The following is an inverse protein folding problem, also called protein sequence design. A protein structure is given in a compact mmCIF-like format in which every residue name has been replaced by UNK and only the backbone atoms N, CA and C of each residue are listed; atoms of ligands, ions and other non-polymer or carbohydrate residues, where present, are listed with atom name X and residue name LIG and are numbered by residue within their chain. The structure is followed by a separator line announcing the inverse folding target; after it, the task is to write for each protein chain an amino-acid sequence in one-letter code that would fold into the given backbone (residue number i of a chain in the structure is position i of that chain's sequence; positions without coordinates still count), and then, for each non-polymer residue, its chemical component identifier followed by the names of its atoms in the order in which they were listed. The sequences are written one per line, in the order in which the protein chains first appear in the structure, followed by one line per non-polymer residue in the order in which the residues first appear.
data_IF_797736208190
#
_entry.id   IF_797736208190
#
_cell.length_a   1.000
_cell.length_b   1.000
_cell.length_c   1.000
_cell.angle_alpha   90.00
_cell.angle_beta   90.00
_cell.angle_gamma   90.00
#
_symmetry.space_group_name_H-M   'P 1'
#
loop_
_entity.id
_entity.type
_entity.pdbx_description
1 polymer ?
#
# COMPACT_ATOMS: atom_id res chain seq x y z
N UNK A 1 35.21 45.45 11.10
CA UNK A 1 34.65 43.94 11.24
C UNK A 1 33.30 44.31 10.76
N UNK A 2 32.49 43.87 9.73
CA UNK A 2 31.50 44.11 9.58
C UNK A 2 30.22 43.23 10.60
N UNK A 3 29.74 43.53 11.56
CA UNK A 3 28.82 42.90 12.05
C UNK A 3 27.21 43.17 11.42
N UNK A 4 26.64 41.58 11.31
CA UNK A 4 25.03 41.45 10.39
C UNK A 4 24.15 41.24 12.03
N UNK A 5 23.47 42.93 11.98
CA UNK A 5 22.74 42.57 13.31
C UNK A 5 21.71 40.99 12.72
N UNK A 6 21.43 40.22 14.19
CA UNK A 6 20.56 38.81 14.06
C UNK A 6 21.04 37.83 13.42
N UNK A 7 22.52 38.32 12.76
CA UNK A 7 22.99 36.84 12.30
C UNK A 7 23.29 35.35 12.70
N UNK A 8 23.61 35.77 14.20
CA UNK A 8 23.89 34.42 15.13
C UNK A 8 22.72 33.47 15.40
N UNK A 9 21.45 34.64 15.67
CA UNK A 9 20.43 33.89 15.90
C UNK A 9 20.13 32.73 14.48
N UNK A 10 20.09 33.77 13.34
CA UNK A 10 20.10 33.20 11.67
C UNK A 10 20.54 31.79 12.19
N UNK A 11 21.67 32.01 11.96
CA UNK A 11 22.83 30.59 12.36
C UNK A 11 22.03 29.49 13.24
N UNK A 12 21.83 30.13 14.46
CA UNK A 12 21.57 29.00 15.29
C UNK A 12 19.90 28.10 15.10
N UNK A 13 19.52 28.89 14.30
CA UNK A 13 18.09 28.78 14.14
C UNK A 13 18.36 27.33 12.59
N UNK A 14 19.07 27.77 11.73
CA UNK A 14 19.85 26.45 11.27
C UNK A 14 20.29 25.35 11.54
N UNK A 15 20.97 25.37 12.38
CA UNK A 15 21.69 24.68 12.83
C UNK A 15 20.66 23.47 13.68
N UNK A 16 19.57 24.45 14.57
CA UNK A 16 18.27 23.65 15.10
C UNK A 16 17.67 23.09 14.35
N UNK A 17 17.25 23.17 12.49
CA UNK A 17 16.81 22.81 11.97
C UNK A 17 17.57 21.48 11.45
N UNK A 18 18.98 21.82 11.37
CA UNK A 18 19.91 20.90 10.61
C UNK A 18 20.05 19.37 11.58
N UNK A 19 20.18 19.82 13.03
CA UNK A 19 20.37 18.67 14.31
C UNK A 19 18.79 17.62 14.21
N UNK A 20 17.88 18.29 13.74
CA UNK A 20 16.76 17.75 13.62
C UNK A 20 16.24 16.88 12.36
N UNK A 21 17.02 17.35 11.33
CA UNK A 21 16.90 16.93 9.93
C UNK A 21 16.32 15.77 9.61
N UNK A 22 17.13 14.95 10.21
CA UNK A 22 17.17 13.27 9.79
C UNK A 22 15.25 13.17 10.26
N UNK A 23 14.45 13.26 11.82
CA UNK A 23 13.55 12.82 12.84
C UNK A 23 12.71 13.83 11.71
N UNK A 24 13.02 15.00 11.08
CA UNK A 24 11.95 15.82 10.29
C UNK A 24 11.37 14.80 8.75
N UNK A 25 12.53 14.68 7.85
CA UNK A 25 12.36 13.74 7.03
C UNK A 25 11.98 12.29 7.46
N UNK A 26 12.15 11.61 8.20
CA UNK A 26 11.49 10.20 8.58
C UNK A 26 10.11 10.68 9.02
N UNK A 27 9.57 11.50 9.85
CA UNK A 27 8.26 12.02 9.92
C UNK A 27 7.03 12.41 8.60
N UNK A 28 7.90 13.36 7.66
CA UNK A 28 7.61 13.05 6.26
C UNK A 28 6.99 11.93 5.78
N UNK A 29 8.07 11.15 5.74
CA UNK A 29 8.14 10.05 4.64
C UNK A 29 6.88 8.99 5.42
N UNK A 30 6.87 8.80 6.72
CA UNK A 30 5.72 8.36 7.41
C UNK A 30 4.41 9.06 6.96
N UNK A 31 4.05 10.05 7.21
CA UNK A 31 3.14 10.80 6.76
C UNK A 31 2.50 10.58 5.24
N UNK A 32 3.63 10.41 4.13
CA UNK A 32 3.24 10.11 2.67
C UNK A 32 3.06 8.50 2.82
N UNK A 33 3.64 7.90 3.46
CA UNK A 33 3.23 6.11 3.63
C UNK A 33 1.98 5.78 3.99
N UNK A 34 1.62 6.80 4.66
CA UNK A 34 0.24 6.37 5.68
C UNK A 34 -0.76 7.15 4.30
N UNK A 35 -0.55 8.30 3.71
CA UNK A 35 -1.32 8.46 2.29
C UNK A 35 -1.08 7.31 1.14
N UNK A 36 -0.13 6.70 1.29
CA UNK A 36 0.08 5.69 -0.04
C UNK A 36 -0.75 4.42 0.84
N UNK A 37 -0.98 4.58 1.80
CA UNK A 37 -1.69 2.80 2.30
C UNK A 37 -3.00 3.18 1.99
N UNK A 38 -3.61 4.75 2.74
CA UNK A 38 -4.86 5.04 2.71
C UNK A 38 -5.57 4.90 0.94
N UNK A 39 -5.00 5.56 0.00
CA UNK A 39 -4.75 5.57 -1.57
C UNK A 39 -5.38 4.05 -1.89
N UNK A 40 -4.56 3.29 -1.41
CA UNK A 40 -4.40 2.02 -2.25
C UNK A 40 -5.31 0.91 -1.63
N UNK A 41 -5.36 0.91 -0.17
CA UNK A 41 -6.59 -0.28 0.61
C UNK A 41 -7.85 -0.40 0.06
N UNK A 42 -8.57 0.75 -0.29
CA UNK A 42 -9.58 0.92 -0.57
C UNK A 42 -9.89 0.24 -2.39
N UNK A 43 -8.62 -0.09 -3.20
CA UNK A 43 -8.72 -0.43 -4.37
C UNK A 43 -8.41 -2.20 -4.48
N UNK A 44 -7.88 -2.86 -3.24
CA UNK A 44 -7.76 -4.04 -2.93
C UNK A 44 -8.89 -4.68 -3.56
N UNK A 45 -8.97 -5.65 -4.12
CA UNK A 45 -10.19 -6.69 -4.40
C UNK A 45 -10.30 -7.19 -2.87
N UNK A 46 -11.86 -7.29 -1.90
CA UNK A 46 -11.92 -7.95 -1.09
C UNK A 46 -12.80 -9.56 -0.82
N UNK A 47 -12.12 -10.33 -1.53
CA UNK A 47 -12.85 -11.49 -1.30
C UNK A 47 -12.40 -12.54 -0.35
N UNK A 48 -11.10 -12.39 0.43
CA UNK A 48 -11.18 -13.04 1.77
C UNK A 48 -10.34 -12.30 3.12
N UNK A 49 -10.43 -10.85 2.42
CA UNK A 49 -9.89 -9.74 3.40
C UNK A 49 -8.20 -10.04 3.95
N UNK A 50 -7.66 -10.95 3.32
CA UNK A 50 -6.49 -11.16 4.05
C UNK A 50 -5.62 -10.52 3.37
N UNK A 51 -5.51 -10.28 2.17
CA UNK A 51 -4.56 -9.10 2.04
C UNK A 51 -4.99 -7.82 1.61
N UNK A 52 -5.94 -7.03 2.27
CA UNK A 52 -6.28 -6.13 3.00
C UNK A 52 -5.21 -5.73 4.18
N UNK A 53 -5.96 -6.84 5.11
CA UNK A 53 -5.63 -6.84 6.49
C UNK A 53 -4.28 -6.86 6.37
N UNK A 54 -2.85 -7.51 5.51
CA UNK A 54 -1.68 -7.29 5.53
C UNK A 54 -1.19 -6.49 4.54
N UNK A 55 -1.81 -5.26 4.16
CA UNK A 55 -1.14 -4.22 3.42
C UNK A 55 -1.05 -3.20 4.60
N UNK A 56 0.24 -2.62 4.03
CA UNK A 56 0.67 -2.32 5.27
C UNK A 56 1.85 -1.16 5.23
N UNK A 57 2.21 0.07 5.85
CA UNK A 57 2.94 0.76 6.01
C UNK A 57 4.44 -0.26 6.98
N UNK A 58 5.52 -0.66 6.14
CA UNK A 58 6.57 -1.21 6.34
C UNK A 58 7.94 -0.63 6.96
N UNK A 59 9.26 -0.84 6.88
CA UNK A 59 10.14 -0.34 7.02
C UNK A 59 10.27 1.31 6.62
N UNK A 60 10.32 2.62 7.88
CA UNK A 60 10.87 3.61 7.46
C UNK A 60 12.09 4.17 7.89
N UNK A 61 12.98 5.05 7.16
CA UNK A 61 14.06 5.32 7.62
C UNK A 61 14.31 7.06 6.90
N UNK A 62 14.88 8.19 7.37
CA UNK A 62 14.97 9.26 7.22
C UNK A 62 15.39 9.16 5.35
N UNK A 63 15.26 8.51 4.07
CA UNK A 63 15.78 8.64 3.36
C UNK A 63 14.67 7.08 2.43
N UNK A 64 14.08 6.52 2.94
CA UNK A 64 12.73 6.00 2.43
C UNK A 64 11.79 5.30 3.27
N UNK A 65 10.41 4.96 2.87
CA UNK A 65 9.65 4.60 3.16
C UNK A 65 8.37 3.52 2.31
N UNK A 66 8.74 1.89 3.06
CA UNK A 66 7.97 1.26 2.50
C UNK A 66 6.63 0.66 2.60
N UNK A 67 5.72 0.77 1.81
CA UNK A 67 4.36 0.50 1.72
C UNK A 67 4.10 -1.23 0.88
N UNK A 68 3.30 -1.69 1.53
CA UNK A 68 2.94 -3.74 0.81
C UNK A 68 2.86 -4.33 1.53
N UNK A 69 3.05 -5.33 1.58
CA UNK A 69 2.27 -6.51 1.66
C UNK A 69 2.96 -7.56 1.31
N UNK A 70 3.28 -8.79 2.23
CA UNK A 70 4.44 -10.28 1.90
C UNK A 70 3.43 -11.42 1.58
N UNK A 71 1.89 -10.88 0.79
CA UNK A 71 0.95 -11.84 0.68
C UNK A 71 1.43 -12.11 -0.95
N UNK A 72 1.77 -13.70 -1.41
CA UNK A 72 2.61 -13.94 -2.41
C UNK A 72 1.47 -13.93 -3.16
N UNK A 73 0.02 -14.06 -3.44
CA UNK A 73 -0.54 -13.71 -4.56
C UNK A 73 -0.93 -12.51 -5.03
N UNK A 74 -0.27 -11.55 -3.98
CA UNK A 74 -0.30 -9.50 -4.62
C UNK A 74 -0.61 -9.26 -5.48
N UNK A 75 0.69 -9.66 -6.24
CA UNK A 75 1.34 -9.50 -7.62
C UNK A 75 0.45 -9.97 -8.37
N UNK A 76 -0.51 -10.78 -8.42
CA UNK A 76 -1.07 -11.87 -9.20
C UNK A 76 -2.46 -11.26 -9.59
N UNK A 77 -2.85 -10.94 -7.87
CA UNK A 77 -4.03 -9.67 -8.17
C UNK A 77 -3.75 -8.25 -8.75
N UNK A 78 -2.63 -8.06 -8.71
CA UNK A 78 -2.46 -6.73 -9.32
C UNK A 78 -2.52 -6.70 -10.76
N UNK A 79 -1.65 -7.56 -11.24
CA UNK A 79 -1.19 -7.48 -12.80
C UNK A 79 -1.87 -8.73 -13.18
N UNK A 80 -2.59 -9.11 -12.71
CA UNK A 80 -2.90 -10.31 -13.45
C UNK A 80 -2.09 -11.79 -13.59
N UNK A 81 -2.96 -12.55 -13.91
CA UNK A 81 -2.07 -13.87 -14.34
C UNK A 81 -2.67 -14.97 -15.35
N UNK A 82 -2.37 -15.95 -15.89
CA UNK A 82 -2.93 -17.22 -16.81
C UNK A 82 -3.40 -17.42 -15.80
N UNK A 83 -4.78 -18.72 -15.54
CA UNK A 83 -5.23 -19.95 -15.00
C UNK A 83 -4.78 -20.69 -16.01
N UNK A 84 -4.11 -21.26 -15.47
CA UNK A 84 -3.88 -23.12 -16.20
C UNK A 84 -5.37 -23.69 -15.88
N UNK A 85 -5.68 -24.52 -17.02
CA UNK A 85 -6.35 -26.01 -16.81
C UNK A 85 -6.08 -26.91 -15.62
N UNK A 86 -7.36 -26.39 -14.80
CA UNK A 86 -7.23 -27.69 -13.67
C UNK A 86 -8.37 -27.98 -12.92
N UNK A 87 -8.28 -29.19 -12.36
CA UNK A 87 -9.56 -29.34 -11.56
C UNK A 87 -9.46 -29.02 -10.50
N UNK A 88 -10.87 -28.31 -9.48
CA UNK A 88 -11.13 -27.21 -8.54
C UNK A 88 -11.67 -28.32 -7.55
N UNK A 89 -11.86 -29.10 -6.61
CA UNK A 89 -12.46 -29.96 -5.43
C UNK A 89 -13.77 -28.79 -5.36
N UNK A 90 -14.42 -29.64 -4.70
CA UNK A 90 -15.31 -28.89 -4.17
C UNK A 90 -15.06 -28.51 -2.76
N UNK A 91 -14.05 -28.96 -1.70
CA UNK A 91 -13.53 -28.42 -0.87
C UNK A 91 -13.24 -26.89 -0.66
N UNK A 92 -12.43 -26.80 -1.64
CA UNK A 92 -12.13 -25.15 -2.13
C UNK A 92 -13.02 -24.10 -2.18
N UNK A 93 -14.43 -24.13 -2.83
CA UNK A 93 -15.48 -23.55 -3.38
C UNK A 93 -16.08 -23.02 -2.32
N UNK A 94 -16.30 -21.57 -2.53
CA UNK A 94 -17.45 -20.60 -1.62
C UNK A 94 -18.45 -21.84 -0.84
N UNK A 95 -18.87 -21.18 -0.08
CA UNK A 95 -20.73 -21.78 0.02
C UNK A 95 -21.67 -22.10 -0.33
N UNK A 96 -21.46 -20.97 -1.52
CA UNK A 96 -22.53 -20.60 -2.95
C UNK A 96 -21.75 -21.49 -3.94
N UNK A 97 -20.69 -21.72 -4.33
CA UNK A 97 -19.96 -22.23 -5.42
C UNK A 97 -20.13 -23.35 -5.00
N UNK A 98 -19.95 -24.17 -3.57
CA UNK A 98 -20.00 -25.34 -3.38
C UNK A 98 -22.00 -26.10 -3.73
N UNK A 99 -22.55 -25.24 -3.51
CA UNK A 99 -24.26 -25.52 -3.52
C UNK A 99 -24.46 -25.46 -5.04
N UNK A 100 -24.02 -24.99 -6.25
CA UNK A 100 -23.82 -24.83 -7.12
C UNK A 100 -23.18 -26.16 -8.28
N UNK A 101 -22.33 -26.38 -7.51
CA UNK A 101 -21.52 -27.38 -8.03
C UNK A 101 -21.33 -28.74 -7.07
N UNK A 102 -21.96 -28.58 -6.45
CA UNK A 102 -22.01 -30.31 -5.36
C UNK A 102 -23.04 -31.36 -6.49
N UNK A 103 -22.19 -32.13 -7.00
CA UNK A 103 -23.10 -33.54 -7.58
C UNK A 103 -23.27 -34.67 -6.02
N UNK A 104 -24.50 -34.49 -5.74
CA UNK A 104 -24.73 -35.85 -4.98
C UNK A 104 -24.75 -37.18 -5.84
N UNK A 105 -23.66 -37.87 -5.22
CA UNK A 105 -22.81 -39.06 -5.96
C UNK A 105 -23.58 -39.81 -4.77
N UNK A 106 -24.95 -40.68 -5.77
CA UNK A 106 -25.48 -41.95 -4.58
C UNK A 106 -24.64 -43.12 -4.50
N UNK A 107 -24.73 -43.22 -3.16
CA UNK A 107 -24.20 -43.89 -2.28
C UNK A 107 -23.40 -43.11 -1.14
N UNK A 108 -24.36 -43.62 0.07
CA UNK A 108 -23.25 -42.75 1.33
C UNK A 108 -23.08 -40.92 1.72
N UNK A 109 -23.95 -40.22 0.64
CA UNK A 109 -24.11 -38.46 1.67
C UNK A 109 -22.92 -38.03 1.27
N UNK A 110 -22.15 -38.81 0.87
CA UNK A 110 -20.82 -37.75 0.34
C UNK A 110 -20.83 -36.64 -0.61
N UNK A 111 -21.06 -35.43 -0.69
CA UNK A 111 -20.66 -34.48 -1.70
C UNK A 111 -19.26 -34.65 -2.52
N UNK A 112 -19.57 -35.04 -3.28
CA UNK A 112 -18.15 -35.05 -4.51
C UNK A 112 -18.20 -34.69 -5.92
N UNK A 113 -17.28 -33.61 -5.80
CA UNK A 113 -17.73 -32.93 -7.18
C UNK A 113 -16.38 -31.85 -7.15
N UNK A 114 -16.83 -30.79 -8.27
CA UNK A 114 -15.56 -29.74 -8.39
C UNK A 114 -15.69 -28.77 -9.74
N UNK A 115 -15.55 -28.38 -10.01
CA UNK A 115 -15.53 -27.51 -11.79
C UNK A 115 -13.55 -27.47 -11.65
N UNK A 116 -13.80 -27.69 -13.45
CA UNK A 116 -12.96 -27.74 -14.16
C UNK A 116 -12.73 -26.19 -14.54
N UNK A 117 -11.43 -25.53 -13.95
CA UNK A 117 -11.10 -24.45 -14.70
C UNK A 117 -10.69 -24.43 -15.92
N UNK A 118 -10.92 -23.88 -17.07
CA UNK A 118 -9.89 -23.54 -18.16
C UNK A 118 -9.42 -22.48 -18.04
N UNK A 119 -8.17 -22.69 -19.23
CA UNK A 119 -7.03 -21.78 -19.16
C UNK A 119 -7.65 -20.67 -19.82
N UNK A 120 -7.33 -19.37 -19.11
CA UNK A 120 -7.44 -17.86 -19.38
C UNK A 120 -6.80 -17.06 -18.73
N UNK A 121 -6.67 -15.92 -19.35
CA UNK A 121 -6.26 -14.83 -18.70
C UNK A 121 -6.81 -14.26 -18.04
N UNK A 122 -6.95 -14.10 -16.51
CA UNK A 122 -7.37 -13.19 -15.69
C UNK A 122 -6.60 -11.73 -15.29
N UNK A 123 -7.54 -10.76 -16.08
CA UNK A 123 -6.63 -9.42 -15.50
C UNK A 123 -6.74 -8.58 -14.58
N UNK A 124 -5.32 -8.26 -14.38
CA UNK A 124 -4.96 -7.63 -13.08
C UNK A 124 -5.69 -6.28 -12.88
N UNK A 125 -6.29 -6.00 -11.38
CA UNK A 125 -6.53 -4.59 -11.22
C UNK A 125 -5.96 -3.67 -10.91
N UNK A 126 -4.68 -3.89 -11.16
CA UNK A 126 -3.42 -2.66 -10.45
C UNK A 126 -3.89 -2.02 -10.18
N UNK A 127 -4.25 -1.96 -8.32
CA UNK A 127 -4.48 -1.30 -7.22
C UNK A 127 -3.28 -0.57 -6.78
N UNK A 128 -2.23 -1.04 -7.28
CA UNK A 128 -0.62 -0.35 -6.74
C UNK A 128 -0.90 1.07 -7.16
N UNK A 129 -1.12 1.04 -8.68
CA UNK A 129 -0.82 1.90 -9.79
C UNK A 129 -1.93 2.66 -9.75
N UNK A 130 -2.90 2.68 -9.54
CA UNK A 130 -4.20 3.75 -9.54
C UNK A 130 -4.02 4.13 -8.06
N UNK A 131 -3.49 3.72 -6.87
CA UNK A 131 -3.39 4.03 -5.70
C UNK A 131 -2.69 5.11 -5.77
N UNK A 132 -1.11 4.73 -6.22
CA UNK A 132 0.12 5.48 -6.36
C UNK A 132 -0.41 6.92 -7.01
N UNK A 133 -1.00 6.70 -7.78
CA UNK A 133 -1.32 7.59 -9.17
C UNK A 133 -2.47 8.82 -8.16
N UNK A 134 -3.72 8.29 -7.73
CA UNK A 134 -4.03 9.24 -6.50
C UNK A 134 -3.57 9.89 -5.35
N UNK A 135 -2.46 8.88 -4.64
CA UNK A 135 -1.80 9.37 -3.79
C UNK A 135 -0.95 10.17 -3.92
N UNK A 136 0.01 10.64 -5.33
CA UNK A 136 0.78 11.20 -5.95
C UNK A 136 0.65 12.90 -5.61
N UNK A 137 -1.11 13.80 -5.75
CA UNK A 137 -1.09 14.88 -5.69
C UNK A 137 -1.14 14.84 -4.03
N UNK A 138 -1.70 14.09 -3.63
CA UNK A 138 -1.66 14.26 -1.85
C UNK A 138 -0.17 14.31 -0.96
N UNK A 139 0.79 13.90 -1.74
CA UNK A 139 2.11 13.66 -1.24
C UNK A 139 2.85 15.32 -1.57
N UNK A 140 2.69 15.35 -2.78
CA UNK A 140 3.27 16.91 -3.32
C UNK A 140 2.70 17.74 -2.47
N UNK A 141 1.66 18.18 -2.48
CA UNK A 141 1.29 19.01 -1.61
C UNK A 141 2.01 18.76 -0.05
N UNK A 142 1.91 17.76 0.67
CA UNK A 142 2.68 17.57 2.03
C UNK A 142 4.12 17.79 1.91
N UNK A 143 4.08 17.71 0.73
CA UNK A 143 6.07 17.88 0.64
C UNK A 143 6.02 19.55 0.66
N UNK A 144 5.28 20.45 -0.17
CA UNK A 144 5.10 21.30 -0.66
C UNK A 144 5.19 22.34 0.63
N UNK A 145 4.07 21.99 2.04
CA UNK A 145 3.25 22.38 3.21
C UNK A 145 5.04 22.28 3.91
N UNK A 146 5.68 21.00 4.28
CA UNK A 146 6.98 20.89 4.68
C UNK A 146 7.74 22.01 4.47
N UNK A 147 8.11 21.88 3.33
CA UNK A 147 9.43 22.83 2.63
C UNK A 147 9.02 24.24 3.47
N UNK A 148 7.56 24.81 3.57
CA UNK A 148 6.88 26.16 3.87
C UNK A 148 7.12 26.00 5.43
N UNK A 149 7.08 24.74 5.53
CA UNK A 149 7.43 24.68 7.58
C UNK A 149 8.71 25.29 8.12
N UNK A 150 9.46 24.30 7.33
CA UNK A 150 11.18 24.31 7.24
C UNK A 150 11.33 26.12 7.02
N UNK A 151 10.91 26.72 5.91
CA UNK A 151 11.09 28.28 5.88
C UNK A 151 10.84 28.80 6.84
N UNK A 152 9.77 28.45 7.73
CA UNK A 152 9.39 29.32 8.55
C UNK A 152 10.19 29.86 10.00
N UNK A 153 10.46 27.67 10.40
CA UNK A 153 11.19 27.71 11.08
C UNK A 153 13.29 28.29 11.17
N UNK A 154 13.35 28.45 9.77
CA UNK A 154 14.80 29.39 9.89
C UNK A 154 14.50 31.09 9.80
N UNK A 155 13.32 31.45 9.31
CA UNK A 155 13.16 32.44 9.45
C UNK A 155 12.65 33.33 10.58
N UNK A 156 11.82 32.36 11.80
CA UNK A 156 11.82 32.77 12.71
C UNK A 156 10.52 33.00 12.97
N UNK A 157 9.60 32.76 12.27
CA UNK A 157 8.06 33.39 12.60
C UNK A 157 7.25 32.03 12.77
#
# INVERSE_FOLDING_TARGET
MFEIPGWDEFVARCEGVVDKWEDKKKLLLQKMANICLEEITPLIPVDTSNLVSKFQVGVITPDYAEVGTNVEYALYVNDGHVQHRRFLPISYLSAGGRKKYAHTSGKKGKKSGGIMLKERYIPGVFFLENGMQAATPRMKKLGESFMVQIGREIEGG
#
